data_IF_337671410939
#
_entry.id   IF_337671410939
#
_cell.length_a   1.000
_cell.length_b   1.000
_cell.length_c   1.000
_cell.angle_alpha   90.00
_cell.angle_beta   90.00
_cell.angle_gamma   90.00
#
_symmetry.space_group_name_H-M   'P 1'
#
loop_
_entity.id
_entity.type
_entity.pdbx_description
1 polymer ?
#
# COMPACT_ATOMS: atom_id res chain seq x y z
N UNK A 1 -5.51 47.88 0.22
CA UNK A 1 -6.24 46.90 -0.22
C UNK A 1 -5.08 45.91 -0.64
N UNK A 2 -4.63 44.83 0.38
CA UNK A 2 -3.55 43.64 -0.08
C UNK A 2 -4.49 42.94 -0.17
N UNK A 3 -4.20 41.88 -1.55
CA UNK A 3 -4.42 40.69 -1.75
C UNK A 3 -4.30 39.74 -1.06
N UNK A 4 -4.75 38.25 -0.95
CA UNK A 4 -4.11 37.21 -0.37
C UNK A 4 -3.93 36.17 -0.95
N UNK A 5 -2.60 36.05 -0.98
CA UNK A 5 -2.11 34.64 -1.96
C UNK A 5 -2.61 33.43 -1.02
N UNK A 6 -3.55 32.94 -1.50
CA UNK A 6 -4.14 31.60 -1.72
C UNK A 6 -2.75 30.37 -1.64
N UNK A 7 -2.32 29.80 -1.26
CA UNK A 7 -0.92 29.17 -2.09
C UNK A 7 -1.95 27.39 -2.16
N UNK A 8 -2.11 27.52 -3.73
CA UNK A 8 -2.70 26.34 -3.56
C UNK A 8 -2.27 25.16 -3.73
N UNK A 9 -2.81 24.14 -2.81
CA UNK A 9 -2.55 23.01 -3.14
C UNK A 9 -2.64 22.21 -4.25
N UNK A 10 -1.39 22.24 -4.76
CA UNK A 10 -1.51 21.40 -6.29
C UNK A 10 -2.01 19.88 -6.24
N UNK A 11 -2.93 19.28 -5.98
CA UNK A 11 -3.75 18.06 -6.16
C UNK A 11 -3.34 17.97 -7.87
N UNK A 12 -2.30 17.08 -8.29
CA UNK A 12 -2.47 16.38 -9.13
C UNK A 12 -3.60 15.82 -10.06
N UNK A 13 -4.06 16.50 -10.95
CA UNK A 13 -5.70 15.71 -11.43
C UNK A 13 -5.32 14.50 -12.22
N UNK A 14 -5.90 13.55 -11.54
CA UNK A 14 -6.05 12.35 -12.81
C UNK A 14 -5.49 12.23 -13.90
N UNK A 15 -5.86 12.51 -14.65
CA UNK A 15 -5.59 13.42 -16.29
C UNK A 15 -3.92 13.57 -16.07
N UNK A 16 -3.73 13.56 -15.25
CA UNK A 16 -1.65 14.10 -15.20
C UNK A 16 -0.91 12.93 -15.07
N UNK A 17 -1.37 11.95 -14.62
CA UNK A 17 -1.04 10.68 -14.25
C UNK A 17 -1.40 9.53 -14.94
N UNK A 18 -2.57 9.41 -15.49
CA UNK A 18 -3.19 8.85 -16.86
C UNK A 18 -2.14 9.53 -18.38
N UNK A 19 -1.78 10.64 -18.53
CA UNK A 19 -1.28 10.67 -19.80
C UNK A 19 0.08 10.23 -20.29
N UNK A 20 0.99 10.75 -18.53
CA UNK A 20 2.41 10.19 -18.70
C UNK A 20 2.40 8.59 -18.21
N UNK A 21 1.29 7.89 -17.77
CA UNK A 21 1.41 6.62 -17.59
C UNK A 21 1.36 5.68 -19.02
N UNK A 22 1.11 5.95 -19.33
CA UNK A 22 0.61 6.20 -21.56
C UNK A 22 1.83 6.39 -22.18
N UNK A 23 2.57 7.23 -21.69
CA UNK A 23 3.73 7.87 -22.72
C UNK A 23 5.14 6.17 -22.35
N UNK A 24 5.28 6.38 -20.90
CA UNK A 24 6.64 5.60 -20.33
C UNK A 24 6.17 5.64 -18.80
N UNK A 25 6.46 3.81 -18.87
CA UNK A 25 6.39 3.10 -17.48
C UNK A 25 7.58 4.04 -16.73
N UNK A 26 8.84 3.99 -17.41
CA UNK A 26 10.04 4.50 -16.43
C UNK A 26 9.71 6.10 -15.44
N UNK A 27 9.12 6.87 -16.24
CA UNK A 27 8.63 8.19 -15.99
C UNK A 27 7.55 7.78 -14.90
N UNK A 28 7.07 6.98 -14.84
CA UNK A 28 5.44 7.23 -14.07
C UNK A 28 6.67 6.68 -12.66
N UNK A 29 7.21 5.44 -13.03
CA UNK A 29 7.99 4.75 -11.44
C UNK A 29 8.85 6.11 -11.03
N UNK A 30 9.46 6.86 -11.67
CA UNK A 30 10.45 7.39 -10.95
C UNK A 30 9.85 8.56 -10.21
N UNK A 31 8.54 9.13 -10.49
CA UNK A 31 7.37 10.18 -10.09
C UNK A 31 6.76 9.55 -9.44
N UNK A 32 6.29 8.10 -8.86
CA UNK A 32 5.67 7.79 -7.74
C UNK A 32 7.17 7.28 -6.54
N UNK A 33 8.17 7.05 -7.19
CA UNK A 33 9.25 7.12 -6.07
C UNK A 33 9.41 8.52 -5.63
N UNK A 34 9.92 9.63 -6.13
CA UNK A 34 9.48 10.82 -5.91
C UNK A 34 8.46 11.15 -4.98
N UNK A 35 7.43 10.84 -5.05
CA UNK A 35 5.87 11.13 -4.50
C UNK A 35 6.16 10.82 -3.48
N UNK A 36 6.63 9.32 -2.77
CA UNK A 36 6.98 8.72 -1.64
C UNK A 36 8.05 9.06 -0.87
N UNK A 37 8.74 9.16 -1.69
CA UNK A 37 10.23 10.08 -1.16
C UNK A 37 9.56 11.36 -0.34
N UNK A 38 8.85 12.06 -0.97
CA UNK A 38 8.67 13.28 -0.29
C UNK A 38 7.28 13.47 0.77
N UNK A 39 6.87 12.22 0.83
CA UNK A 39 6.20 11.96 1.51
C UNK A 39 6.48 11.75 3.41
N UNK A 40 5.12 11.43 4.35
CA UNK A 40 5.89 10.88 5.37
C UNK A 40 4.86 9.63 5.97
N UNK A 41 3.71 9.47 5.02
CA UNK A 41 3.35 8.40 4.99
C UNK A 41 2.42 8.36 3.79
N UNK A 42 2.51 6.83 3.39
CA UNK A 42 1.81 5.94 2.51
C UNK A 42 -0.19 5.57 3.24
N UNK A 43 -0.92 6.01 2.72
CA UNK A 43 -2.36 6.09 2.67
C UNK A 43 -2.91 4.65 1.39
N UNK A 44 -3.04 3.81 1.56
CA UNK A 44 -3.35 2.90 0.59
C UNK A 44 -4.85 2.66 0.66
N UNK A 45 -5.40 3.29 -0.24
CA UNK A 45 -7.46 3.56 -0.38
C UNK A 45 -7.76 1.71 -0.84
N UNK A 46 -7.86 1.15 -0.03
CA UNK A 46 -8.63 -0.38 0.12
C UNK A 46 -9.85 -0.74 -1.09
N UNK A 47 -9.87 -0.52 -2.10
CA UNK A 47 -11.41 -0.89 -3.22
C UNK A 47 -11.29 -2.51 -3.58
N UNK A 48 -12.23 -2.91 -4.00
CA UNK A 48 -12.24 -4.15 -4.15
C UNK A 48 -11.49 -4.92 -5.43
N UNK A 49 -10.79 -4.40 -5.95
CA UNK A 49 -9.65 -5.10 -6.95
C UNK A 49 -8.15 -4.37 -6.77
N UNK A 50 -8.18 -3.12 -5.67
CA UNK A 50 -7.05 -2.37 -5.47
C UNK A 50 -5.56 -3.33 -4.79
N UNK A 51 -5.51 -4.80 -4.32
CA UNK A 51 -5.16 -5.64 -3.97
C UNK A 51 -4.29 -6.41 -5.20
N UNK A 52 -4.91 -6.02 -6.41
CA UNK A 52 -4.47 -6.71 -7.41
C UNK A 52 -3.58 -5.67 -8.52
N UNK A 53 -3.62 -4.03 -8.34
CA UNK A 53 -2.75 -3.87 -8.67
C UNK A 53 -1.49 -3.18 -8.58
N UNK A 54 -0.74 -3.67 -9.92
CA UNK A 54 0.76 -3.59 -9.48
C UNK A 54 1.37 -2.11 -9.31
N UNK A 55 0.81 -1.53 -9.50
CA UNK A 55 1.38 0.22 -9.14
C UNK A 55 0.94 0.36 -7.66
N UNK A 56 -0.38 0.15 -7.27
CA UNK A 56 -0.30 -0.08 -5.52
C UNK A 56 1.02 -0.70 -4.78
N UNK A 57 1.15 -1.91 -5.16
CA UNK A 57 1.81 -3.20 -5.09
C UNK A 57 3.20 -2.45 -5.06
N UNK A 58 3.68 -1.24 -5.82
CA UNK A 58 4.64 -0.83 -6.32
C UNK A 58 5.01 0.42 -5.27
N UNK A 59 3.66 1.08 -4.61
CA UNK A 59 3.83 2.47 -3.56
C UNK A 59 3.60 1.97 -2.36
N UNK A 60 3.27 0.76 -2.10
CA UNK A 60 3.15 0.21 -0.73
C UNK A 60 5.23 -0.38 -0.51
N UNK A 61 5.56 -0.82 -1.73
CA UNK A 61 7.04 -1.62 -1.87
C UNK A 61 8.36 -0.44 -1.56
N UNK A 62 7.64 0.98 -2.30
CA UNK A 62 8.18 2.16 -2.59
C UNK A 62 7.91 2.69 -0.42
N UNK A 63 7.08 2.92 -0.31
CA UNK A 63 6.54 2.72 1.09
C UNK A 63 7.59 2.43 2.22
N UNK A 64 7.61 0.80 2.39
CA UNK A 64 8.62 -0.21 2.83
C UNK A 64 10.12 0.58 3.06
N UNK A 65 10.63 0.46 1.48
CA UNK A 65 11.75 0.73 1.26
C UNK A 65 12.41 2.43 1.70
N UNK A 66 11.45 3.04 2.16
CA UNK A 66 12.15 4.67 2.04
C UNK A 66 11.58 4.83 3.56
N UNK A 67 11.13 3.73 4.66
CA UNK A 67 11.04 3.71 6.00
C UNK A 67 9.70 4.82 5.68
N UNK A 68 8.54 5.15 5.30
CA UNK A 68 7.78 6.25 5.57
C UNK A 68 5.99 4.91 6.18
N UNK A 69 5.58 5.43 7.20
CA UNK A 69 4.34 5.66 7.31
C UNK A 69 3.41 4.46 6.80
N UNK A 70 2.81 4.05 6.98
CA UNK A 70 2.03 3.05 5.97
C UNK A 70 0.70 2.48 6.75
N UNK A 71 -0.43 2.51 5.94
CA UNK A 71 -1.80 2.37 6.75
C UNK A 71 -2.36 1.91 5.44
N UNK A 72 -4.02 1.38 5.64
CA UNK A 72 -4.90 0.90 4.76
C UNK A 72 -5.83 1.81 5.15
N UNK A 73 -6.91 2.40 4.19
CA UNK A 73 -8.22 2.69 4.55
C UNK A 73 -9.14 2.13 3.27
N UNK A 74 -9.99 1.12 4.32
CA UNK A 74 -11.54 0.18 3.39
C UNK A 74 -12.40 1.94 2.77
N UNK A 75 -12.84 1.44 1.32
CA UNK A 75 -13.44 2.51 0.98
C UNK A 75 -14.67 1.96 -0.23
N UNK A 76 -14.61 0.85 0.45
CA UNK A 76 -15.49 -0.32 -0.86
C UNK A 76 -17.13 0.33 -1.64
N UNK A 77 -17.87 0.73 -0.27
CA UNK A 77 -19.11 1.09 0.28
C UNK A 77 -19.21 3.02 -0.08
N UNK A 78 -18.40 3.79 -0.05
CA UNK A 78 -18.22 5.07 -0.21
C UNK A 78 -19.11 5.71 -1.57
N UNK A 79 -19.12 4.57 -2.59
CA UNK A 79 -19.75 5.14 -3.89
C UNK A 79 -21.06 5.08 -3.37
N UNK A 80 -21.87 5.86 -3.51
CA UNK A 80 -23.61 5.56 -3.00
C UNK A 80 -24.23 5.10 -3.96
N UNK A 81 -24.03 4.83 -5.11
CA UNK A 81 -24.64 4.91 -6.68
C UNK A 81 -24.59 3.01 -7.29
N UNK A 82 -23.98 2.45 -6.77
CA UNK A 82 -23.71 0.78 -6.58
C UNK A 82 -25.08 0.12 -6.63
N UNK A 83 -25.19 -0.60 -7.76
CA UNK A 83 -26.89 -1.73 -7.87
C UNK A 83 -26.79 -2.60 -6.90
N UNK A 84 -24.96 -3.08 -6.88
CA UNK A 84 -24.87 -4.55 -5.58
C UNK A 84 -23.76 -4.33 -5.47
N UNK A 85 -23.63 -4.41 -3.79
CA UNK A 85 -22.25 -4.45 -3.19
C UNK A 85 -21.42 -5.38 -3.18
N UNK A 86 -20.28 -4.73 -3.88
CA UNK A 86 -19.24 -5.81 -4.26
C UNK A 86 -18.43 -6.34 -3.39
N UNK A 87 -18.31 -8.06 -2.92
CA UNK A 87 -17.57 -8.07 -1.62
C UNK A 87 -16.04 -7.23 -1.63
N UNK A 88 -15.83 -6.73 -0.32
CA UNK A 88 -14.95 -6.03 -0.26
C UNK A 88 -13.76 -6.71 -0.61
N UNK A 89 -13.08 -6.00 -0.99
CA UNK A 89 -11.55 -6.60 -1.50
C UNK A 89 -10.59 -6.90 -0.60
N UNK A 90 -9.53 -7.27 -1.05
CA UNK A 90 -8.50 -7.98 -0.11
C UNK A 90 -7.78 -6.79 0.46
N UNK A 91 -7.26 -6.51 1.46
CA UNK A 91 -6.56 -4.91 1.78
C UNK A 91 -5.04 -5.73 1.09
N UNK A 92 -4.61 -4.46 0.01
CA UNK A 92 -3.22 -4.37 -0.39
C UNK A 92 -2.10 -4.72 0.46
N UNK A 93 -2.06 -4.29 2.09
CA UNK A 93 -1.35 -4.74 3.08
C UNK A 93 -1.21 -6.43 3.17
N UNK A 94 -2.50 -7.40 3.32
CA UNK A 94 -2.49 -8.81 3.30
C UNK A 94 -1.80 -9.30 2.64
N UNK A 95 -1.47 -8.76 0.97
CA UNK A 95 -0.87 -9.66 -0.44
C UNK A 95 0.64 -9.13 -0.25
N UNK A 96 1.38 -7.91 0.73
CA UNK A 96 2.17 -7.73 0.43
C UNK A 96 2.93 -7.67 1.92
N UNK A 97 4.05 -8.20 2.17
CA UNK A 97 4.88 -8.78 3.18
C UNK A 97 6.22 -8.89 3.08
N UNK A 98 6.64 -8.91 4.31
CA UNK A 98 8.42 -9.07 4.57
C UNK A 98 8.67 -10.79 4.99
N UNK A 99 9.49 -11.26 4.18
CA UNK A 99 10.25 -12.35 4.44
C UNK A 99 11.68 -12.45 5.51
N UNK A 100 11.96 -12.87 6.12
CA UNK A 100 13.00 -12.67 7.22
C UNK A 100 13.74 -14.11 6.75
N UNK A 101 15.01 -13.88 6.08
CA UNK A 101 15.97 -15.17 5.55
C UNK A 101 16.76 -15.78 6.90
N UNK A 102 16.93 -16.60 6.56
CA UNK A 102 18.13 -17.35 7.33
C UNK A 102 19.24 -17.14 8.27
N UNK A 103 19.69 -15.80 6.78
CA UNK A 103 21.11 -14.97 6.85
C UNK A 103 20.76 -13.75 7.90
N UNK A 104 19.53 -13.67 8.09
CA UNK A 104 18.95 -12.28 8.82
C UNK A 104 18.95 -11.55 8.15
N UNK A 105 19.10 -11.21 6.74
CA UNK A 105 18.04 -10.47 5.76
C UNK A 105 16.49 -10.73 5.92
N UNK A 106 16.04 -9.13 5.68
CA UNK A 106 14.72 -8.70 5.30
C UNK A 106 14.10 -8.66 3.59
N UNK A 107 13.41 -9.55 2.83
CA UNK A 107 13.32 -9.18 1.55
C UNK A 107 11.53 -9.04 1.17
N UNK A 108 11.03 -7.84 0.60
CA UNK A 108 10.01 -7.53 0.12
C UNK A 108 9.57 -9.43 -0.88
N UNK A 109 8.20 -9.32 -0.03
CA UNK A 109 7.17 -10.76 -1.05
C UNK A 109 6.12 -10.31 -1.13
N UNK A 110 5.34 -10.76 -2.13
CA UNK A 110 3.74 -10.63 -2.53
C UNK A 110 3.47 -12.21 -2.65
N UNK A 111 2.01 -12.34 -2.41
CA UNK A 111 1.14 -13.02 -2.47
C UNK A 111 0.76 -13.67 -3.57
N UNK A 112 0.97 -14.61 -4.36
CA UNK A 112 0.47 -15.06 -5.78
C UNK A 112 -0.84 -16.17 -5.47
N UNK A 113 -2.08 -15.90 -6.10
CA UNK A 113 -2.73 -16.87 -6.26
C UNK A 113 -2.48 -18.33 -6.72
N UNK A 114 -2.48 -19.54 -6.31
CA UNK A 114 -2.18 -20.84 -6.90
C UNK A 114 -3.20 -21.49 -6.86
N UNK A 115 -3.47 -22.68 -7.62
CA UNK A 115 -4.09 -23.97 -7.52
C UNK A 115 -3.72 -24.62 -6.21
N UNK A 116 -3.74 -25.00 -5.04
CA UNK A 116 -3.69 -25.76 -4.83
C UNK A 116 -4.16 -27.25 -3.99
N UNK A 117 -5.28 -27.07 -5.13
CA UNK A 117 -6.06 -28.52 -5.54
C UNK A 117 -6.35 -29.01 -7.23
N UNK A 118 -6.31 -29.55 -7.90
CA UNK A 118 -6.27 -29.37 -8.82
C UNK A 118 -7.62 -30.22 -10.01
N UNK A 119 -7.84 -31.04 -8.84
CA UNK A 119 -9.35 -31.73 -8.61
C UNK A 119 -10.25 -31.03 -8.67
N UNK A 120 -10.33 -29.93 -7.69
CA UNK A 120 -11.13 -29.46 -6.73
C UNK A 120 -11.50 -27.69 -7.76
N UNK A 121 -10.12 -27.67 -8.03
CA UNK A 121 -9.59 -26.17 -8.21
C UNK A 121 -9.57 -25.24 -6.90
N UNK A 122 -9.44 -25.98 -5.98
CA UNK A 122 -9.05 -24.97 -5.03
C UNK A 122 -8.02 -23.59 -4.64
N UNK A 123 -8.47 -22.48 -4.84
CA UNK A 123 -7.34 -21.41 -4.84
C UNK A 123 -6.64 -21.46 -3.57
N UNK A 124 -5.27 -21.24 -3.09
CA UNK A 124 -4.80 -20.31 -1.93
C UNK A 124 -3.17 -19.49 -2.44
N UNK A 125 -2.79 -18.96 -1.15
CA UNK A 125 -1.92 -17.92 -1.76
C UNK A 125 -0.44 -18.94 -1.71
N UNK A 126 0.49 -18.34 -2.40
CA UNK A 126 2.15 -18.52 -2.01
C UNK A 126 2.95 -17.44 -1.60
N UNK A 127 3.73 -16.84 -1.16
CA UNK A 127 4.71 -15.72 -1.27
C UNK A 127 5.94 -16.39 -2.38
N UNK A 128 6.32 -14.78 -2.95
CA UNK A 128 7.15 -15.22 -3.98
C UNK A 128 7.83 -13.66 -3.94
N UNK A 129 9.07 -13.74 -3.76
CA UNK A 129 10.07 -12.66 -3.67
C UNK A 129 9.62 -11.37 -4.76
N UNK A 130 8.75 -10.18 -4.48
CA UNK A 130 8.28 -9.24 -4.83
C UNK A 130 9.66 -8.39 -6.23
N UNK A 131 9.45 -8.81 -7.24
CA UNK A 131 10.06 -8.68 -8.70
C UNK A 131 10.76 -7.68 -8.98
N UNK A 132 9.59 -6.57 -8.71
CA UNK A 132 10.50 -5.10 -8.70
C UNK A 132 11.53 -4.69 -7.35
N UNK A 133 11.83 -5.53 -6.79
CA UNK A 133 12.85 -4.95 -5.39
C UNK A 133 13.02 -6.44 -5.06
N UNK A 134 13.97 -7.36 -5.93
CA UNK A 134 14.39 -8.80 -5.31
C UNK A 134 15.71 -8.44 -4.14
N UNK A 135 16.36 -7.26 -3.70
CA UNK A 135 17.69 -7.17 -3.13
C UNK A 135 17.19 -7.14 -1.24
N UNK A 136 17.90 -7.55 -0.76
CA UNK A 136 17.59 -7.31 0.72
C UNK A 136 17.23 -6.02 1.41
N UNK A 137 16.90 -5.87 2.43
CA UNK A 137 15.93 -4.47 2.68
C UNK A 137 16.45 -4.52 4.14
N UNK A 138 16.50 -3.02 4.86
CA UNK A 138 16.41 -2.98 6.24
C UNK A 138 14.73 -2.48 6.53
N UNK A 139 14.21 -3.89 7.71
CA UNK A 139 12.64 -3.31 7.99
C UNK A 139 12.79 -2.07 8.47
N UNK A 140 11.38 -1.26 8.35
CA UNK A 140 10.59 0.17 9.20
C UNK A 140 10.72 -0.65 10.71
N UNK A 141 10.82 0.36 10.98
CA UNK A 141 10.40 0.56 12.72
C UNK A 141 9.23 0.39 12.65
N UNK A 142 7.91 0.13 12.37
CA UNK A 142 6.44 -0.61 12.75
C UNK A 142 6.48 -1.81 12.70
N UNK A 143 7.72 -2.81 12.03
CA UNK A 143 7.85 -3.79 11.37
C UNK A 143 8.26 -4.66 12.89
N UNK A 144 7.25 -5.80 13.71
CA UNK A 144 7.83 -6.47 14.43
C UNK A 144 8.31 -8.00 14.38
N UNK A 145 8.81 -8.58 15.13
CA UNK A 145 9.91 -9.55 15.41
C UNK A 145 8.84 -10.53 13.65
N UNK A 146 9.87 -10.94 12.81
CA UNK A 146 8.73 -11.91 12.14
C UNK A 146 10.29 -13.15 12.28
N UNK A 147 9.76 -14.58 12.73
CA UNK A 147 10.31 -15.68 12.63
C UNK A 147 11.07 -16.10 11.68
N UNK A 148 12.22 -16.71 11.41
CA UNK A 148 13.72 -16.94 10.52
C UNK A 148 12.93 -17.78 9.39
N UNK A 149 13.26 -17.58 8.25
CA UNK A 149 12.60 -18.73 7.47
C UNK A 149 10.59 -18.95 6.99
N UNK A 150 10.46 -17.98 7.89
CA UNK A 150 8.53 -17.40 7.36
C UNK A 150 8.89 -15.44 6.90
N UNK A 151 8.09 -15.71 6.28
CA UNK A 151 7.20 -14.44 5.86
C UNK A 151 5.88 -14.09 6.53
N UNK A 152 6.01 -12.35 6.77
CA UNK A 152 4.56 -11.55 7.99
C UNK A 152 3.95 -10.72 6.55
N UNK A 153 2.50 -10.71 6.36
CA UNK A 153 2.05 -9.94 5.76
C UNK A 153 2.09 -8.50 6.24
N UNK A 154 2.45 -6.90 5.74
CA UNK A 154 2.05 -5.67 6.02
C UNK A 154 1.12 -5.32 6.84
N UNK A 155 -0.04 -6.11 6.85
CA UNK A 155 -1.18 -5.74 7.69
C UNK A 155 -1.02 -6.33 8.80
N UNK A 156 -0.02 -6.63 9.65
CA UNK A 156 0.28 -7.74 10.98
C UNK A 156 0.98 -6.36 12.04
N UNK A 157 1.31 -5.33 10.97
CA UNK A 157 2.01 -4.10 11.32
C UNK A 157 2.06 -2.91 11.16
N UNK A 158 0.35 -2.83 10.29
CA UNK A 158 0.13 -1.56 10.13
C UNK A 158 -1.12 -1.52 10.49
N UNK A 159 -1.63 -0.05 10.22
CA UNK A 159 -3.19 0.48 10.92
C UNK A 159 -3.91 -0.25 9.40
N UNK A 160 -5.31 -0.83 9.45
CA UNK A 160 -6.47 -0.67 8.96
C UNK A 160 -7.50 0.18 9.67
N UNK A 161 -8.23 0.82 9.02
CA UNK A 161 -8.94 1.84 9.42
C UNK A 161 -10.57 1.30 7.83
N UNK A 162 -11.77 1.77 8.22
CA UNK A 162 -13.05 1.89 7.52
C UNK A 162 -13.09 3.16 7.66
N UNK A 163 -13.22 3.84 6.31
CA UNK A 163 -13.44 5.42 6.03
C UNK A 163 -15.14 5.28 6.52
N UNK A 164 -16.03 4.65 6.57
CA UNK A 164 -17.59 5.09 6.60
C UNK A 164 -18.12 4.44 8.01
N UNK A 165 -17.46 3.44 8.60
CA UNK A 165 -17.54 3.03 9.88
C UNK A 165 -16.98 3.72 11.02
N UNK A 166 -15.59 4.04 10.64
CA UNK A 166 -15.01 4.34 12.18
C UNK A 166 -15.08 6.17 11.28
N UNK A 167 -15.79 6.62 10.68
CA UNK A 167 -15.93 8.24 10.66
C UNK A 167 -15.04 8.68 10.16
N UNK A 168 -13.96 8.01 8.86
CA UNK A 168 -13.15 8.87 7.95
C UNK A 168 -13.09 9.90 7.71
N UNK A 169 -13.84 10.99 7.32
CA UNK A 169 -14.16 12.25 7.34
C UNK A 169 -13.51 13.12 8.88
N UNK A 170 -13.66 12.77 9.69
CA UNK A 170 -13.25 13.56 10.78
C UNK A 170 -11.79 12.97 11.21
N UNK A 171 -11.47 11.05 11.05
CA UNK A 171 -10.28 10.74 11.80
C UNK A 171 -9.15 10.83 10.80
N UNK A 172 -9.38 10.80 9.99
CA UNK A 172 -8.50 10.13 8.40
C UNK A 172 -7.01 11.10 8.68
N UNK A 173 -7.24 12.07 9.63
CA UNK A 173 -5.80 13.07 9.31
C UNK A 173 -4.88 12.78 10.56
N UNK A 174 -5.98 12.02 11.85
CA UNK A 174 -5.12 11.48 12.91
C UNK A 174 -4.97 9.89 12.74
N UNK A 175 -5.02 9.16 11.66
CA UNK A 175 -4.84 7.81 10.90
C UNK A 175 -3.40 7.90 10.62
N UNK A 176 -3.34 9.30 9.31
CA UNK A 176 -1.87 9.48 8.84
C UNK A 176 -0.90 9.88 9.93
N UNK A 177 -0.81 10.90 10.69
CA UNK A 177 -0.23 11.55 11.86
C UNK A 177 0.27 10.10 12.49
N UNK A 178 -0.59 9.00 13.07
CA UNK A 178 -0.02 7.89 13.97
C UNK A 178 0.73 6.96 13.17
N UNK A 179 -0.17 6.81 11.80
CA UNK A 179 1.00 6.02 11.14
C UNK A 179 2.62 6.84 10.77
N UNK A 180 2.35 8.06 10.69
CA UNK A 180 3.71 8.70 10.53
C UNK A 180 4.82 8.88 11.84
N UNK A 181 4.39 8.83 13.01
CA UNK A 181 4.63 8.51 13.94
C UNK A 181 5.38 7.43 14.35
N UNK A 182 4.71 5.88 13.84
CA UNK A 182 5.99 4.72 13.68
C UNK A 182 6.74 4.91 12.97
N UNK A 183 7.27 5.49 12.40
CA UNK A 183 8.57 6.01 11.72
C UNK A 183 9.16 6.86 12.15
N UNK A 184 9.04 7.64 13.35
CA UNK A 184 9.62 9.06 13.94
C UNK A 184 9.62 10.08 13.55
N UNK A 185 8.28 10.47 12.31
CA UNK A 185 8.07 11.59 11.68
C UNK A 185 7.05 12.76 12.24
#
# INVERSE_FOLDING_TARGET
MKASDTVGRQTATRSVWESRALKNESGLLALMREAVRNSTTVCVLSGANTWRSRWVKYEIARAVIEERGLLAIQVDDVEPNRATPERPGLNPLHVMGLYQHENGHYYLVERHEVVKDLSTGALGFEWRLYADHPEPLVPPRYVGDIEMGRAAPLSLFTAEHDFLTEDGATNMAAWIDDAAAQVGR
#
